data_IF_914561286733
#
_entry.id   IF_914561286733
#
_cell.length_a   1.000
_cell.length_b   1.000
_cell.length_c   1.000
_cell.angle_alpha   90.00
_cell.angle_beta   90.00
_cell.angle_gamma   90.00
#
_symmetry.space_group_name_H-M   'P 1'
#
loop_
_entity.id
_entity.type
_entity.pdbx_description
1 polymer ?
#
# COMPACT_ATOMS: atom_id res chain seq x y z
N UNK A 1 -55.51 -38.92 10.90
CA UNK A 1 -54.31 -38.72 10.14
C UNK A 1 -53.78 -37.41 9.57
N UNK A 2 -55.15 -36.77 9.24
CA UNK A 2 -54.35 -35.51 8.66
C UNK A 2 -54.61 -34.56 9.91
N UNK A 3 -55.72 -35.03 11.27
CA UNK A 3 -55.97 -34.02 12.65
C UNK A 3 -54.96 -33.81 13.10
N UNK A 4 -53.70 -35.14 13.47
CA UNK A 4 -52.65 -34.90 13.73
C UNK A 4 -51.60 -33.82 13.96
N UNK A 5 -51.47 -33.13 12.50
CA UNK A 5 -50.52 -32.23 12.23
C UNK A 5 -50.94 -31.02 12.19
N UNK A 6 -51.96 -30.92 13.16
CA UNK A 6 -52.71 -29.21 13.52
C UNK A 6 -52.82 -29.64 14.95
N UNK A 7 -51.88 -30.48 15.58
CA UNK A 7 -52.15 -29.74 16.98
C UNK A 7 -51.37 -28.82 17.62
N UNK A 8 -51.62 -27.88 18.70
CA UNK A 8 -51.26 -26.83 19.17
C UNK A 8 -49.77 -26.52 19.23
N UNK A 9 -49.16 -27.67 19.91
CA UNK A 9 -47.99 -28.43 20.11
C UNK A 9 -47.02 -28.70 19.02
N UNK A 10 -47.66 -28.67 17.74
CA UNK A 10 -46.85 -28.76 16.56
C UNK A 10 -46.46 -27.37 16.15
N UNK A 11 -48.01 -26.58 16.12
CA UNK A 11 -47.93 -25.26 15.32
C UNK A 11 -46.90 -23.96 16.18
N UNK A 12 -46.69 -24.68 17.79
CA UNK A 12 -45.59 -24.12 18.42
C UNK A 12 -44.73 -24.28 18.32
N UNK A 13 -44.40 -25.45 18.41
CA UNK A 13 -42.92 -25.70 18.02
C UNK A 13 -42.32 -25.13 16.34
N UNK A 14 -43.05 -25.61 15.69
CA UNK A 14 -42.47 -24.49 13.96
C UNK A 14 -42.38 -22.92 13.84
N UNK A 15 -43.61 -22.44 14.92
CA UNK A 15 -43.47 -20.71 14.81
C UNK A 15 -42.36 -20.69 15.72
N UNK A 16 -41.72 -21.48 16.91
CA UNK A 16 -40.60 -21.30 17.80
C UNK A 16 -39.48 -21.27 16.45
N UNK A 17 -39.14 -23.01 15.70
CA UNK A 17 -38.29 -23.25 14.72
C UNK A 17 -37.69 -22.00 13.70
N UNK A 18 -39.12 -21.46 13.15
CA UNK A 18 -39.09 -19.90 12.45
C UNK A 18 -38.52 -18.67 13.14
N UNK A 19 -39.21 -18.57 13.94
CA UNK A 19 -38.53 -17.68 15.15
C UNK A 19 -37.03 -17.53 15.00
N UNK A 20 -36.32 -18.74 16.26
CA UNK A 20 -35.21 -18.82 16.15
C UNK A 20 -34.32 -18.87 15.27
N UNK A 21 -34.70 -19.27 14.14
CA UNK A 21 -33.68 -19.23 12.48
C UNK A 21 -33.97 -18.51 12.25
N UNK A 22 -34.78 -17.40 12.28
CA UNK A 22 -35.11 -15.64 12.01
C UNK A 22 -33.73 -14.72 12.79
N UNK A 23 -34.25 -15.38 14.06
CA UNK A 23 -32.71 -14.71 15.29
C UNK A 23 -31.64 -14.87 14.87
N UNK A 24 -31.34 -16.19 14.59
CA UNK A 24 -29.95 -16.68 14.53
C UNK A 24 -29.40 -15.68 13.16
N UNK A 25 -30.19 -16.09 12.24
CA UNK A 25 -29.86 -15.27 10.80
C UNK A 25 -29.33 -13.74 10.62
N UNK A 26 -30.47 -13.01 11.92
CA UNK A 26 -29.94 -11.59 12.07
C UNK A 26 -29.01 -11.28 13.05
N UNK A 27 -28.40 -12.05 13.77
CA UNK A 27 -27.22 -12.34 14.90
C UNK A 27 -26.00 -12.28 13.98
N UNK A 28 -25.74 -13.32 12.95
CA UNK A 28 -25.10 -13.56 11.78
C UNK A 28 -24.51 -12.87 11.21
N UNK A 29 -25.80 -12.23 10.59
CA UNK A 29 -25.44 -11.61 9.43
C UNK A 29 -24.91 -10.08 10.74
N UNK A 30 -25.45 -9.19 11.59
CA UNK A 30 -25.23 -8.23 12.22
C UNK A 30 -23.66 -8.21 12.65
N UNK A 31 -23.33 -9.77 13.02
CA UNK A 31 -22.20 -9.98 13.27
C UNK A 31 -20.92 -10.22 11.95
N UNK A 32 -20.87 -10.08 11.03
CA UNK A 32 -20.42 -10.15 9.97
C UNK A 32 -20.34 -8.71 9.33
N UNK A 33 -21.40 -8.37 9.39
CA UNK A 33 -21.58 -6.76 9.14
C UNK A 33 -20.79 -5.67 10.05
N UNK A 34 -20.77 -6.31 11.07
CA UNK A 34 -19.57 -5.65 12.46
C UNK A 34 -18.00 -5.61 11.84
N UNK A 35 -17.81 -7.14 11.96
CA UNK A 35 -16.63 -7.79 11.27
C UNK A 35 -16.13 -7.32 10.07
N UNK A 36 -17.10 -6.88 9.13
CA UNK A 36 -16.41 -6.52 7.84
C UNK A 36 -15.92 -5.06 8.16
N UNK A 37 -16.97 -4.15 8.51
CA UNK A 37 -16.46 -2.48 9.32
C UNK A 37 -15.71 -2.60 10.29
N UNK A 38 -15.01 -3.32 10.93
CA UNK A 38 -14.14 -3.08 11.94
C UNK A 38 -12.34 -3.53 10.85
N UNK A 39 -12.81 -4.25 10.44
CA UNK A 39 -11.45 -4.71 9.22
C UNK A 39 -11.03 -3.20 8.12
N UNK A 40 -11.88 -2.53 7.90
CA UNK A 40 -12.30 -1.75 6.93
C UNK A 40 -11.40 -0.56 7.42
N UNK A 41 -12.20 0.04 9.01
CA UNK A 41 -11.79 0.90 9.64
C UNK A 41 -9.91 1.01 10.06
N UNK A 42 -9.71 -0.24 10.56
CA UNK A 42 -8.15 -0.65 10.55
C UNK A 42 -7.54 -0.39 9.46
N UNK A 43 -8.21 -0.57 8.23
CA UNK A 43 -7.24 -0.91 7.10
C UNK A 43 -7.28 0.83 6.79
N UNK A 44 -8.56 1.63 6.82
CA UNK A 44 -8.03 3.16 6.96
C UNK A 44 -7.15 3.81 7.50
N UNK A 45 -7.06 3.83 8.83
CA UNK A 45 -6.78 4.11 9.92
C UNK A 45 -5.12 3.74 9.56
N UNK A 46 -4.85 2.42 9.09
CA UNK A 46 -3.53 2.10 8.61
C UNK A 46 -2.75 3.09 7.62
N UNK A 47 -3.46 3.67 6.24
CA UNK A 47 -3.45 3.88 5.46
C UNK A 47 -3.29 5.28 5.80
N UNK A 48 -3.84 6.18 6.69
CA UNK A 48 -4.13 7.46 6.98
C UNK A 48 -5.30 8.31 6.25
N UNK A 49 -6.50 6.64 5.56
CA UNK A 49 -7.58 7.01 4.40
C UNK A 49 -8.87 7.20 5.47
N UNK A 50 -9.30 8.41 5.25
CA UNK A 50 -11.10 8.56 5.46
C UNK A 50 -12.04 8.51 4.34
N UNK A 51 -13.59 7.70 4.56
CA UNK A 51 -14.44 7.40 4.13
C UNK A 51 -14.67 9.08 3.35
N UNK A 52 -14.74 9.16 2.23
CA UNK A 52 -15.46 10.71 1.31
C UNK A 52 -14.20 11.81 1.61
N UNK A 53 -13.35 11.46 2.13
CA UNK A 53 -11.64 12.38 2.13
C UNK A 53 -11.50 11.97 0.39
N UNK A 54 -10.56 13.36 0.17
CA UNK A 54 -9.56 13.05 -0.96
C UNK A 54 -8.14 12.70 -0.56
N UNK A 55 -7.81 11.79 -1.56
CA UNK A 55 -6.34 11.26 -1.40
C UNK A 55 -5.69 11.17 -2.28
N UNK A 56 -4.33 11.53 -2.82
CA UNK A 56 -3.58 11.74 -4.33
C UNK A 56 -2.34 9.96 -4.55
N UNK A 57 -2.82 9.90 -5.92
CA UNK A 57 -1.65 9.46 -5.99
C UNK A 57 -0.64 9.94 -7.10
N UNK A 58 0.16 10.31 -6.86
CA UNK A 58 1.15 11.03 -7.73
C UNK A 58 1.91 9.96 -8.59
N UNK A 59 2.03 10.34 -9.93
CA UNK A 59 2.55 9.27 -10.96
C UNK A 59 3.87 10.03 -11.21
N UNK A 60 4.55 9.00 -11.51
CA UNK A 60 5.95 9.52 -13.11
C UNK A 60 5.49 9.44 -13.90
N UNK A 61 6.04 10.36 -15.07
CA UNK A 61 6.08 10.49 -16.08
C UNK A 61 7.00 9.22 -16.93
N UNK A 62 6.89 8.61 -17.95
CA UNK A 62 8.12 7.87 -18.32
C UNK A 62 8.87 9.18 -19.08
N UNK A 63 10.33 9.02 -18.71
CA UNK A 63 11.20 9.95 -19.34
C UNK A 63 11.17 9.99 -21.05
N UNK A 64 10.78 8.91 -21.71
CA UNK A 64 11.05 9.21 -22.89
C UNK A 64 9.57 9.63 -23.58
N UNK A 65 9.09 9.49 -23.14
CA UNK A 65 7.49 10.46 -23.54
C UNK A 65 6.43 10.42 -22.56
N UNK A 66 6.73 12.11 -21.88
CA UNK A 66 5.79 12.40 -20.29
C UNK A 66 4.21 11.96 -20.54
N UNK A 67 3.89 11.93 -21.52
CA UNK A 67 2.40 11.55 -21.71
C UNK A 67 1.82 10.07 -22.04
N UNK A 68 2.73 9.24 -21.37
CA UNK A 68 2.78 7.49 -21.17
C UNK A 68 3.17 7.24 -19.84
N UNK A 69 2.99 6.10 -19.85
CA UNK A 69 2.85 5.55 -18.23
C UNK A 69 3.74 3.92 -18.24
N UNK A 70 4.42 3.49 -17.90
CA UNK A 70 4.63 1.88 -17.66
C UNK A 70 3.61 1.30 -17.60
N UNK A 71 3.05 -0.14 -18.06
CA UNK A 71 2.09 -1.08 -18.21
C UNK A 71 2.35 -1.17 -16.37
N UNK A 72 3.68 -1.40 -15.84
CA UNK A 72 3.56 -1.87 -14.01
C UNK A 72 3.53 -1.03 -13.17
N UNK A 73 3.20 0.68 -13.34
CA UNK A 73 3.09 1.57 -12.90
C UNK A 73 1.69 1.65 -12.94
N UNK A 74 1.03 1.35 -14.52
CA UNK A 74 -0.29 1.61 -14.19
C UNK A 74 -0.84 0.47 -13.42
N UNK A 75 -0.26 -0.93 -13.11
CA UNK A 75 -1.00 -1.59 -12.34
C UNK A 75 -0.91 -1.73 -11.05
N UNK A 76 0.46 -0.87 -10.47
CA UNK A 76 0.57 -0.20 -9.23
C UNK A 76 -0.72 0.75 -8.73
N UNK A 77 -0.91 1.34 -9.74
CA UNK A 77 -2.00 2.61 -9.62
C UNK A 77 -2.72 1.71 -9.30
N UNK A 78 -3.26 0.78 -10.10
CA UNK A 78 -5.04 0.19 -10.39
C UNK A 78 -5.21 -0.50 -8.92
N UNK A 79 -3.84 -1.32 -8.13
CA UNK A 79 -3.83 -1.50 -7.05
C UNK A 79 -3.91 -0.37 -5.89
N UNK A 80 -3.38 0.97 -6.01
CA UNK A 80 -3.92 1.83 -5.29
C UNK A 80 -4.91 2.52 -5.45
N UNK A 81 -5.89 2.22 -6.41
CA UNK A 81 -7.53 2.50 -6.79
C UNK A 81 -8.26 1.79 -6.01
N UNK A 82 -7.82 0.41 -6.11
CA UNK A 82 -9.19 -0.85 -5.29
C UNK A 82 -8.93 -0.62 -3.67
N UNK A 83 -7.58 -0.10 -3.38
CA UNK A 83 -7.33 0.29 -2.04
C UNK A 83 -8.83 1.11 -0.94
N UNK A 84 -8.29 2.36 -2.36
CA UNK A 84 -9.08 3.08 -1.96
C UNK A 84 -10.57 3.40 -2.03
N UNK A 85 -10.80 2.64 -2.86
CA UNK A 85 -12.57 2.57 -3.38
C UNK A 85 -12.78 1.40 -2.27
N UNK A 86 -11.99 0.60 -1.88
CA UNK A 86 -12.85 -0.25 -0.76
C UNK A 86 -12.78 0.39 0.45
N UNK A 87 -11.85 1.74 0.56
CA UNK A 87 -11.89 2.18 2.05
C UNK A 87 -13.34 3.48 2.12
N UNK A 88 -13.72 3.93 0.76
CA UNK A 88 -14.56 4.62 0.05
C UNK A 88 -13.95 6.14 0.29
N UNK A 89 -12.24 5.97 0.01
CA UNK A 89 -12.43 7.22 -0.32
C UNK A 89 -12.27 7.80 -1.11
N UNK A 90 -12.12 9.01 -1.49
CA UNK A 90 -11.66 9.79 -3.42
C UNK A 90 -10.28 9.88 -3.44
N UNK A 91 -10.24 9.54 -4.99
CA UNK A 91 -8.47 9.38 -5.44
C UNK A 91 -8.82 10.14 -6.69
N UNK A 92 -7.66 11.15 -6.24
CA UNK A 92 -6.72 12.04 -7.27
C UNK A 92 -5.75 11.56 -7.98
N UNK A 93 -6.01 11.33 -9.19
CA UNK A 93 -4.35 10.81 -9.65
C UNK A 93 -4.04 11.82 -10.89
N UNK A 94 -2.77 11.97 -10.37
CA UNK A 94 -1.62 13.34 -10.87
C UNK A 94 -0.65 13.09 -11.29
N UNK A 95 -0.31 13.67 -11.99
CA UNK A 95 1.50 13.30 -12.63
C UNK A 95 1.87 14.60 -11.56
N UNK A 96 3.18 14.47 -11.37
CA UNK A 96 4.11 15.24 -10.20
C UNK A 96 4.02 16.61 -10.06
N UNK A 97 4.12 16.82 -11.38
CA UNK A 97 3.94 18.26 -11.44
C UNK A 97 2.78 19.48 -11.52
N UNK A 98 1.55 18.58 -11.29
CA UNK A 98 0.78 19.13 -11.79
C UNK A 98 0.43 19.08 -10.15
N UNK A 99 0.91 18.69 -9.35
CA UNK A 99 -0.16 18.52 -8.40
C UNK A 99 0.88 19.99 -7.15
N UNK A 100 0.12 20.67 -6.63
CA UNK A 100 0.41 21.89 -5.82
C UNK A 100 0.23 21.63 -4.19
N UNK A 101 -0.20 20.80 -3.79
CA UNK A 101 -0.61 21.14 -2.30
C UNK A 101 0.87 20.61 -2.18
N UNK A 102 0.71 20.68 -0.30
CA UNK A 102 2.30 21.01 0.14
C UNK A 102 1.72 19.28 1.24
N UNK A 103 3.45 18.44 1.28
CA UNK A 103 3.36 17.27 1.30
C UNK A 103 2.70 17.15 2.57
N UNK A 104 1.49 15.92 3.20
CA UNK A 104 1.04 15.71 4.22
C UNK A 104 -0.37 16.47 4.34
N UNK A 105 -0.40 17.32 3.24
CA UNK A 105 -1.88 18.30 3.48
C UNK A 105 -3.03 17.26 3.28
N UNK A 106 -2.77 15.89 2.68
CA UNK A 106 -3.80 14.63 2.18
C UNK A 106 -3.01 13.70 2.37
N UNK A 107 -3.65 12.25 2.35
CA UNK A 107 -3.13 11.30 1.95
C UNK A 107 -2.68 11.15 0.94
N UNK A 108 -1.04 10.62 1.01
CA UNK A 108 -0.68 10.93 -0.73
C UNK A 108 0.00 9.12 -0.88
N UNK A 109 -0.27 8.74 -2.16
CA UNK A 109 0.55 7.95 -2.67
C UNK A 109 1.64 8.07 -3.64
N UNK A 110 3.00 7.77 -3.51
CA UNK A 110 3.97 8.87 -4.24
C UNK A 110 4.64 7.75 -5.50
N UNK A 111 4.33 7.18 -6.54
CA UNK A 111 4.60 5.92 -6.80
C UNK A 111 6.50 6.50 -8.10
N UNK A 112 6.95 5.97 -7.97
CA UNK A 112 8.13 6.18 -9.09
C UNK A 112 9.05 6.19 -8.40
N UNK A 113 10.07 6.48 -9.32
CA UNK A 113 11.74 6.49 -8.79
C UNK A 113 12.09 8.02 -9.10
N UNK A 114 13.02 8.29 -8.57
CA UNK A 114 13.70 10.00 -8.10
C UNK A 114 14.18 10.46 -9.42
N UNK A 115 14.09 9.32 -10.50
CA UNK A 115 14.64 9.94 -12.17
C UNK A 115 13.06 10.53 -12.75
N UNK A 116 12.15 9.67 -12.38
CA UNK A 116 11.18 10.21 -12.93
C UNK A 116 9.73 10.19 -12.71
N UNK A 117 10.05 11.18 -10.73
CA UNK A 117 9.32 11.56 -10.30
C UNK A 117 10.04 12.33 -9.02
N UNK A 118 9.75 13.97 -9.81
CA UNK A 118 10.55 14.58 -9.08
C UNK A 118 10.01 14.43 -7.22
N UNK A 119 8.95 14.57 -7.11
CA UNK A 119 8.15 14.42 -5.76
C UNK A 119 8.61 13.04 -4.72
N UNK A 120 8.50 11.99 -5.73
CA UNK A 120 9.61 11.36 -4.91
C UNK A 120 11.14 12.05 -4.39
N UNK A 121 11.78 12.23 -5.32
CA UNK A 121 12.98 12.74 -5.16
C UNK A 121 13.23 13.66 -3.88
N UNK A 122 12.29 14.67 -3.63
CA UNK A 122 12.07 15.57 -2.61
C UNK A 122 11.45 15.10 -1.48
N UNK A 123 10.73 13.72 -1.37
CA UNK A 123 10.27 12.92 -0.55
C UNK A 123 11.52 12.23 0.24
N UNK A 124 12.55 11.64 -0.44
CA UNK A 124 13.92 11.25 -0.02
C UNK A 124 14.60 12.00 0.27
N UNK A 125 15.51 13.22 -0.02
CA UNK A 125 15.84 14.14 0.39
C UNK A 125 15.64 14.40 1.64
N UNK A 126 14.21 14.97 1.92
CA UNK A 126 13.89 15.81 3.04
C UNK A 126 13.90 14.55 4.35
N UNK A 127 13.41 13.52 4.03
CA UNK A 127 12.84 12.63 5.32
C UNK A 127 13.49 11.27 5.25
N UNK A 128 13.83 11.13 4.08
CA UNK A 128 14.62 9.52 4.42
C UNK A 128 16.04 9.73 4.05
N UNK A 129 16.49 10.59 4.59
CA UNK A 129 18.29 10.85 4.85
C UNK A 129 19.17 9.87 4.82
N UNK A 130 18.67 8.74 5.44
CA UNK A 130 20.04 7.74 5.45
C UNK A 130 19.49 6.83 4.30
N UNK A 131 18.68 6.99 3.30
CA UNK A 131 18.63 6.15 1.79
C UNK A 131 18.98 6.96 0.79
N UNK A 132 19.65 6.72 -0.19
CA UNK A 132 20.16 7.40 -1.59
C UNK A 132 19.76 6.58 -2.51
N UNK A 133 19.30 6.89 -3.57
CA UNK A 133 18.95 6.11 -5.13
C UNK A 133 20.12 6.81 -5.35
N UNK A 134 20.55 5.78 -6.47
CA UNK A 134 21.67 6.38 -7.68
C UNK A 134 20.98 6.32 -8.73
N UNK A 135 21.71 7.80 -9.63
CA UNK A 135 20.99 7.94 -11.28
C UNK A 135 20.60 6.95 -11.66
N UNK A 136 19.94 6.71 -12.97
CA UNK A 136 20.40 6.07 -13.86
C UNK A 136 21.28 6.19 -15.04
N UNK A 137 22.23 5.34 -14.65
CA UNK A 137 23.65 5.24 -15.28
C UNK A 137 23.94 3.95 -15.86
N UNK A 138 23.98 3.73 -17.34
CA UNK A 138 24.26 2.36 -17.99
C UNK A 138 25.28 2.15 -17.86
N UNK A 139 26.28 0.98 -17.05
CA UNK A 139 27.60 1.15 -17.46
C UNK A 139 27.89 1.03 -16.15
N UNK A 140 27.23 1.14 -15.32
CA UNK A 140 27.84 1.60 -13.66
C UNK A 140 27.54 0.34 -13.59
N UNK A 141 28.18 -0.42 -12.11
CA UNK A 141 27.87 -1.09 -11.28
C UNK A 141 27.01 -1.08 -10.76
N UNK A 142 26.90 0.16 -9.85
CA UNK A 142 25.83 0.45 -9.28
C UNK A 142 24.77 1.33 -9.55
N UNK A 143 24.25 1.68 -10.84
CA UNK A 143 23.12 1.91 -11.34
C UNK A 143 21.98 1.60 -10.89
N UNK A 144 21.38 2.68 -10.70
CA UNK A 144 19.91 2.44 -9.69
C UNK A 144 20.12 2.09 -8.85
N UNK A 145 21.02 1.64 -7.57
CA UNK A 145 21.52 1.23 -6.55
C UNK A 145 20.52 1.98 -5.56
N UNK A 146 20.05 1.66 -4.57
CA UNK A 146 19.35 1.56 -3.23
C UNK A 146 20.62 1.73 -2.40
N UNK A 147 21.17 3.03 -1.42
CA UNK A 147 22.46 3.18 -1.02
C UNK A 147 22.68 3.44 0.24
N UNK A 148 22.56 2.58 1.87
CA UNK A 148 22.51 3.08 2.60
C UNK A 148 23.93 2.86 3.52
N UNK A 149 23.82 3.71 4.54
CA UNK A 149 25.42 3.27 5.28
C UNK A 149 26.35 2.68 5.20
N UNK A 150 25.51 1.26 5.28
CA UNK A 150 25.77 -0.27 5.27
C UNK A 150 25.77 -0.76 4.21
N UNK A 151 24.69 -0.87 3.80
CA UNK A 151 24.62 -1.80 2.88
C UNK A 151 24.38 -0.96 1.11
N UNK A 152 24.57 -2.06 0.13
CA UNK A 152 23.56 -1.32 -1.63
C UNK A 152 23.20 -2.40 -2.19
N UNK A 153 21.84 -2.21 -1.96
CA UNK A 153 20.48 -3.16 -2.81
C UNK A 153 21.03 -3.18 -4.29
N UNK A 154 22.18 -3.55 -4.84
CA UNK A 154 21.92 -3.59 -6.43
C UNK A 154 21.08 -4.15 -7.57
N UNK A 155 20.45 -3.73 -8.64
CA UNK A 155 19.63 -3.55 -9.40
C UNK A 155 20.56 -5.47 -10.14
N UNK A 156 19.99 -6.42 -10.25
CA UNK A 156 20.68 -7.22 -11.17
C UNK A 156 19.66 -7.96 -12.24
N UNK A 157 19.77 -7.76 -13.07
CA UNK A 157 18.83 -7.96 -14.36
C UNK A 157 18.17 -9.18 -14.24
N UNK A 158 17.09 -9.30 -14.71
CA UNK A 158 16.53 -10.91 -14.14
C UNK A 158 16.85 -11.44 -13.07
N UNK A 159 17.71 -11.12 -12.06
CA UNK A 159 18.21 -11.93 -10.77
C UNK A 159 17.19 -11.29 -9.63
N UNK A 160 17.89 -10.00 -9.29
CA UNK A 160 17.08 -9.22 -8.31
C UNK A 160 16.85 -7.67 -8.51
N UNK A 161 15.44 -7.17 -8.36
CA UNK A 161 15.13 -5.74 -7.95
C UNK A 161 14.46 -5.65 -6.57
N UNK A 162 14.99 -4.14 -6.43
CA UNK A 162 14.40 -3.71 -5.52
C UNK A 162 14.06 -2.46 -4.93
N UNK A 163 12.87 -2.05 -4.23
CA UNK A 163 12.05 -0.64 -3.68
C UNK A 163 11.89 -0.36 -2.38
N UNK A 164 12.25 0.67 -2.33
CA UNK A 164 11.83 1.53 -0.98
C UNK A 164 10.33 1.40 -0.72
N UNK A 165 9.77 1.19 0.09
CA UNK A 165 8.41 0.98 0.73
C UNK A 165 8.43 1.92 2.00
N UNK A 166 8.01 2.83 2.12
CA UNK A 166 7.90 3.58 2.90
C UNK A 166 6.59 4.50 3.30
N UNK A 167 6.95 4.61 4.80
CA UNK A 167 5.35 5.57 5.14
C UNK A 167 6.11 7.11 5.82
N UNK A 168 6.00 7.57 6.04
CA UNK A 168 6.28 9.28 6.17
C UNK A 168 4.95 9.59 6.66
N UNK A 169 5.61 10.94 7.63
CA UNK A 169 4.77 11.59 7.98
C UNK A 169 5.95 13.24 8.44
N UNK A 170 5.05 14.39 7.24
CA UNK A 170 5.75 15.20 7.28
C UNK A 170 5.77 16.00 8.06
N UNK A 171 4.73 16.05 9.18
CA UNK A 171 4.53 17.09 10.41
C UNK A 171 3.61 15.68 11.40
N UNK A 172 3.81 16.14 12.75
CA UNK A 172 3.45 15.32 13.78
C UNK A 172 1.76 15.58 13.03
N UNK A 173 1.08 16.60 12.55
CA UNK A 173 -0.52 16.36 12.37
C UNK A 173 -0.84 16.11 11.05
N UNK A 174 0.45 15.74 10.46
CA UNK A 174 0.36 15.63 8.58
C UNK A 174 -0.58 14.04 8.58
N UNK A 175 -1.08 14.33 7.16
CA UNK A 175 -1.48 12.80 6.51
C UNK A 175 -0.27 12.06 6.35
N UNK A 176 -0.68 10.77 5.97
CA UNK A 176 0.40 10.08 5.66
C UNK A 176 1.49 10.20 4.26
N UNK A 177 2.47 10.43 3.73
CA UNK A 177 2.70 10.06 2.60
C UNK A 177 3.18 8.39 2.32
N UNK A 178 2.79 7.62 1.48
CA UNK A 178 3.28 6.52 1.31
C UNK A 178 4.06 6.18 -0.10
N UNK A 179 5.36 6.07 0.15
CA UNK A 179 6.28 6.18 -0.93
C UNK A 179 6.55 4.93 -1.63
N UNK A 180 6.35 4.62 -2.76
CA UNK A 180 6.71 3.64 -3.61
C UNK A 180 7.37 3.54 -4.73
N UNK A 181 8.88 3.71 -4.34
CA UNK A 181 9.89 4.26 -5.21
C UNK A 181 10.89 3.01 -5.58
N UNK A 182 10.92 2.35 -6.37
CA UNK A 182 11.46 1.20 -6.98
C UNK A 182 12.84 1.34 -8.37
N UNK A 183 13.48 0.63 -7.95
CA UNK A 183 14.76 0.66 -9.33
C UNK A 183 14.03 0.42 -10.46
N UNK A 184 12.40 -0.40 -10.63
CA UNK A 184 11.88 -0.61 -12.29
C UNK A 184 10.67 -0.13 -11.79
N UNK A 185 10.09 -0.13 -12.40
CA UNK A 185 8.10 -0.12 -12.70
C UNK A 185 7.81 -1.14 -12.45
N UNK A 186 8.30 -2.55 -12.47
CA UNK A 186 7.86 -3.88 -11.40
C UNK A 186 8.26 -3.88 -10.32
N UNK A 187 9.57 -3.33 -9.85
CA UNK A 187 9.78 -3.43 -8.27
C UNK A 187 8.44 -2.11 -7.53
N UNK A 188 8.60 -1.34 -8.00
CA UNK A 188 6.94 -0.59 -7.65
C UNK A 188 5.79 -1.10 -7.42
N UNK A 189 5.46 -2.07 -8.18
CA UNK A 189 4.71 -2.89 -8.59
C UNK A 189 3.96 -4.05 -7.13
N UNK A 190 5.46 -4.50 -7.10
CA UNK A 190 6.12 -5.35 -6.05
C UNK A 190 5.88 -5.19 -4.70
N UNK A 191 6.17 -3.43 -4.50
CA UNK A 191 6.31 -2.75 -3.08
C UNK A 191 4.87 -2.85 -2.65
N UNK A 192 3.96 -2.14 -3.59
CA UNK A 192 2.63 -2.13 -3.49
C UNK A 192 1.73 -3.38 -3.49
N UNK A 193 2.00 -4.52 -3.71
CA UNK A 193 1.78 -5.48 -3.79
C UNK A 193 2.02 -6.53 -2.16
N UNK A 194 3.59 -6.40 -1.99
CA UNK A 194 3.94 -6.30 -0.30
C UNK A 194 2.84 -5.84 0.34
N UNK A 195 2.84 -4.19 0.45
CA UNK A 195 2.20 -3.70 1.56
C UNK A 195 0.71 -4.18 1.37
N UNK A 196 -0.17 -4.15 0.33
CA UNK A 196 -1.73 -5.22 0.58
C UNK A 196 -1.38 -6.44 1.13
N UNK A 197 -0.48 -7.40 0.79
CA UNK A 197 -0.57 -8.63 1.26
C UNK A 197 -0.22 -8.60 2.61
N UNK A 198 0.65 -7.54 2.90
CA UNK A 198 1.34 -7.73 4.13
C UNK A 198 0.86 -6.65 5.26
N UNK A 199 -0.40 -5.76 5.05
CA UNK A 199 -0.10 -4.40 6.09
C UNK A 199 -1.43 -5.15 7.40
N UNK A 200 -2.01 -6.13 7.10
CA UNK A 200 -2.67 -6.64 8.68
C UNK A 200 -1.82 -7.54 9.50
N UNK A 201 -1.21 -8.66 9.12
CA UNK A 201 -0.72 -9.31 9.62
C UNK A 201 0.90 -9.00 10.47
N UNK A 202 1.40 -8.23 9.35
CA UNK A 202 2.74 -7.84 9.31
C UNK A 202 2.99 -6.19 10.06
N UNK A 203 2.75 -5.56 8.77
CA UNK A 203 3.00 -4.11 8.95
C UNK A 203 2.39 -3.13 10.32
N UNK A 204 0.76 -3.68 10.32
CA UNK A 204 0.31 -3.11 11.73
C UNK A 204 0.69 -3.25 12.87
N UNK A 205 0.77 -4.55 12.76
CA UNK A 205 1.16 -5.44 14.25
C UNK A 205 2.56 -4.47 15.00
N UNK A 206 3.71 -4.43 13.35
CA UNK A 206 4.86 -3.72 13.95
C UNK A 206 4.40 -2.11 14.20
N UNK A 207 3.94 -1.38 12.88
CA UNK A 207 4.03 0.37 12.84
C UNK A 207 2.83 0.60 13.59
N UNK A 208 1.95 0.15 13.65
CA UNK A 208 0.27 0.53 13.95
C UNK A 208 -0.05 1.68 13.07
N UNK A 209 -0.78 2.34 13.35
CA UNK A 209 -1.76 2.95 12.29
C UNK A 209 -1.04 5.08 12.19
N UNK A 210 0.19 5.20 13.19
CA UNK A 210 0.75 6.32 12.92
C UNK A 210 2.33 6.40 13.11
N UNK A 211 2.98 5.28 13.03
CA UNK A 211 4.30 5.28 12.67
C UNK A 211 4.74 5.45 11.62
N UNK A 212 5.78 5.97 11.48
CA UNK A 212 7.02 5.95 10.35
C UNK A 212 7.44 4.42 9.66
N UNK A 213 7.62 3.97 9.04
CA UNK A 213 8.02 3.29 8.86
C UNK A 213 9.37 3.34 7.09
N UNK A 214 10.42 2.32 7.11
CA UNK A 214 11.14 2.34 5.70
C UNK A 214 11.63 1.04 5.75
N UNK A 215 11.41 0.21 4.05
CA UNK A 215 11.49 -1.39 4.24
C UNK A 215 12.15 -1.30 2.45
N UNK A 216 13.30 -2.01 2.47
CA UNK A 216 13.45 -2.45 1.22
C UNK A 216 12.49 -3.71 0.88
N UNK A 217 11.86 -3.77 -0.16
CA UNK A 217 11.06 -4.83 -1.06
C UNK A 217 11.89 -5.23 -1.81
N UNK A 218 12.16 -6.88 -1.72
CA UNK A 218 13.12 -7.18 -3.13
C UNK A 218 12.51 -7.95 -3.78
N UNK A 219 12.41 -8.15 -5.00
CA UNK A 219 11.80 -9.28 -6.25
C UNK A 219 12.65 -9.95 -6.72
N UNK A 220 12.61 -11.04 -6.42
CA UNK A 220 13.80 -12.26 -6.85
C UNK A 220 13.02 -12.82 -8.42
N UNK A 221 13.91 -13.01 -9.45
CA UNK A 221 13.76 -13.89 -10.48
C UNK A 221 12.51 -13.04 -11.22
N UNK A 222 12.19 -11.72 -11.23
CA UNK A 222 11.22 -11.00 -11.49
C UNK A 222 10.64 -11.05 -13.12
N UNK A 223 11.18 -11.66 -14.08
CA UNK A 223 11.00 -12.64 -15.47
C UNK A 223 10.43 -13.41 -14.92
N UNK A 224 10.58 -14.23 -14.25
CA UNK A 224 10.21 -15.99 -13.77
C UNK A 224 8.65 -15.71 -13.19
N UNK A 225 9.20 -14.92 -12.04
CA UNK A 225 7.72 -15.10 -10.68
C UNK A 225 6.84 -13.69 -11.02
N UNK A 226 7.53 -12.74 -11.57
CA UNK A 226 6.54 -11.09 -11.55
C UNK A 226 6.80 -10.40 -10.05
N UNK A 227 6.00 -9.56 -10.39
CA UNK A 227 6.20 -8.84 -8.95
C UNK A 227 5.41 -9.56 -7.43
N UNK A 228 5.20 -10.77 -8.08
CA UNK A 228 4.41 -11.73 -6.67
C UNK A 228 5.73 -12.35 -6.06
N UNK A 229 6.71 -12.33 -6.59
CA UNK A 229 8.08 -12.85 -5.54
C UNK A 229 8.39 -11.48 -5.12
N UNK A 230 7.77 -10.48 -4.67
CA UNK A 230 8.05 -9.53 -3.82
C UNK A 230 8.39 -9.70 -2.07
N UNK A 231 9.21 -9.69 -1.43
CA UNK A 231 9.41 -10.10 -0.21
C UNK A 231 10.27 -8.86 0.45
N UNK A 232 9.99 -9.16 1.76
CA UNK A 232 11.04 -8.32 2.39
C UNK A 232 12.07 -8.82 2.64
N UNK A 233 12.70 -7.69 2.18
CA UNK A 233 14.70 -7.70 2.02
C UNK A 233 15.06 -7.33 3.16
N UNK A 234 14.90 -6.10 3.47
CA UNK A 234 15.13 -5.03 5.16
C UNK A 234 14.43 -4.49 5.43
N UNK A 235 14.26 -4.60 6.81
CA UNK A 235 13.82 -3.10 7.68
C UNK A 235 14.61 -1.99 8.03
N UNK A 236 14.41 -1.03 7.66
CA UNK A 236 15.24 0.20 7.90
C UNK A 236 14.72 1.22 8.07
N UNK A 237 13.83 1.03 9.33
CA UNK A 237 12.99 2.01 10.13
C UNK A 237 13.64 3.08 10.93
N UNK A 238 14.61 2.03 11.64
CA UNK A 238 15.58 2.49 12.73
C UNK A 238 16.89 3.75 11.72
N UNK A 239 17.08 3.14 10.14
CA UNK A 239 18.47 4.13 10.18
C UNK A 239 17.62 4.89 8.83
N UNK A 240 16.48 4.89 8.11
CA UNK A 240 16.14 5.32 7.09
C UNK A 240 16.06 6.66 7.30
N UNK A 241 15.54 7.65 8.05
CA UNK A 241 15.55 8.75 8.19
C UNK A 241 16.81 9.34 9.56
N UNK A 242 17.61 9.23 9.46
CA UNK A 242 18.96 9.71 10.09
C UNK A 242 19.72 9.66 9.09
N UNK A 243 20.39 10.93 8.63
CA UNK A 243 21.34 11.28 7.60
C UNK A 243 22.48 10.21 8.06
N UNK A 244 23.16 10.86 6.68
CA UNK A 244 24.51 9.88 7.03
C UNK A 244 25.13 10.49 7.44
N UNK A 245 26.13 10.26 8.84
CA UNK A 245 27.52 10.82 9.43
C UNK A 245 28.38 11.03 8.85
#
# INVERSE_FOLDING_TARGET
MVSELMSPSVIENFVVGIVTSIVTALIVWLWEKVRKSRILNRRAAFFGLLPKETCLAVMNHNPKSPNTMSHSDVQTLIEVVRLVDEIGSKLIVAPFDQILEPAGGTTEFCIGGPDSNQRTRVHLENFLKGIHLKPYAPGDPDNIAIVTKDEKFRYEKNKSEHAVLARLYPSSTSHPVILICGQTARSNQGAIHYLIQNYDDFLRKKFGNKKQFCLIIELQSPLTYGYKSARLEKDLTDTAFIPFA
#
